data_IF_271788561261
#
_entry.id   IF_271788561261
#
_cell.length_a   1.000
_cell.length_b   1.000
_cell.length_c   1.000
_cell.angle_alpha   90.00
_cell.angle_beta   90.00
_cell.angle_gamma   90.00
#
_symmetry.space_group_name_H-M   'P 1'
#
loop_
_entity.id
_entity.type
_entity.pdbx_description
1 polymer ?
#
# COMPACT_ATOMS: atom_id res chain seq x y z
N UNK A 1 -4.46 -19.54 3.06
CA UNK A 1 -3.55 -19.40 1.82
C UNK A 1 -2.08 -19.10 2.46
N UNK A 2 -0.93 -19.60 2.06
CA UNK A 2 0.44 -18.95 2.62
C UNK A 2 0.97 -17.45 1.99
N UNK A 3 1.16 -16.77 3.13
CA UNK A 3 1.83 -15.37 3.00
C UNK A 3 2.87 -15.34 0.84
N UNK A 4 3.57 -16.71 1.13
CA UNK A 4 4.17 -16.69 -0.18
C UNK A 4 3.02 -16.83 -1.66
N UNK A 5 1.91 -17.40 -1.22
CA UNK A 5 1.08 -17.22 -2.25
C UNK A 5 0.61 -16.62 -2.48
N UNK A 6 0.30 -15.07 -1.74
CA UNK A 6 0.05 -13.82 -1.88
C UNK A 6 0.96 -12.58 -2.52
N UNK A 7 2.99 -12.75 -2.07
CA UNK A 7 2.99 -12.07 -2.94
C UNK A 7 3.39 -12.68 -4.61
N UNK A 8 3.30 -14.25 -4.71
CA UNK A 8 2.97 -14.45 -5.87
C UNK A 8 1.61 -13.51 -7.19
N UNK A 9 1.10 -13.84 -6.16
CA UNK A 9 -0.38 -13.21 -6.80
C UNK A 9 -0.29 -11.53 -7.05
N UNK A 10 0.23 -10.94 -6.07
CA UNK A 10 0.20 -9.66 -5.87
C UNK A 10 0.86 -8.81 -6.54
N UNK A 11 1.22 -8.44 -7.68
CA UNK A 11 2.42 -8.03 -8.16
C UNK A 11 2.87 -6.05 -7.66
N UNK A 12 1.86 -5.58 -7.43
CA UNK A 12 2.06 -4.36 -6.16
C UNK A 12 2.49 -4.09 -5.31
N UNK A 13 3.00 -3.17 -4.71
CA UNK A 13 3.72 -3.12 -3.05
C UNK A 13 2.65 -2.76 -1.93
N UNK A 14 1.78 -2.26 -2.96
CA UNK A 14 0.66 -1.91 -1.84
C UNK A 14 -0.75 -2.84 -2.22
N UNK A 15 -1.09 -3.38 -1.71
CA UNK A 15 -2.96 -4.32 -1.72
C UNK A 15 -3.91 -3.58 -1.05
N UNK A 16 -5.03 -3.96 -1.24
CA UNK A 16 -6.37 -3.76 -0.25
C UNK A 16 -7.34 -5.29 -0.32
N UNK A 17 -8.24 -5.01 0.14
CA UNK A 17 -9.36 -6.01 0.32
C UNK A 17 -10.19 -6.30 -1.12
N UNK A 18 -9.86 -5.27 -1.81
CA UNK A 18 -10.99 -5.54 -3.10
C UNK A 18 -9.60 -6.38 -4.30
N UNK A 19 -8.53 -6.17 -4.04
CA UNK A 19 -7.73 -6.63 -4.96
C UNK A 19 -7.63 -8.17 -4.28
N UNK A 20 -7.82 -8.54 -3.31
CA UNK A 20 -7.76 -9.72 -2.91
C UNK A 20 -9.39 -10.74 -3.21
N UNK A 21 -10.00 -9.85 -3.24
CA UNK A 21 -11.43 -10.30 -3.73
C UNK A 21 -11.29 -10.41 -5.99
N UNK A 22 -10.55 -9.52 -6.57
CA UNK A 22 -10.38 -9.35 -7.29
C UNK A 22 -9.63 -10.64 -8.07
N UNK A 23 -8.83 -10.78 -7.46
CA UNK A 23 -7.70 -12.29 -7.54
C UNK A 23 -8.52 -14.03 -6.74
N UNK A 24 -9.37 -13.42 -6.20
CA UNK A 24 -10.51 -14.75 -5.84
C UNK A 24 -9.47 -15.35 -4.69
N UNK A 25 -8.96 -14.56 -3.89
CA UNK A 25 -8.04 -15.23 -2.91
C UNK A 25 -9.14 -15.28 -1.71
N UNK A 26 -8.86 -15.83 -1.12
CA UNK A 26 -9.71 -15.97 0.76
C UNK A 26 -8.47 -15.91 1.80
N UNK A 27 -8.63 -15.06 2.28
CA UNK A 27 -8.18 -14.41 3.28
C UNK A 27 -8.94 -14.40 4.56
N UNK A 28 -8.32 -15.05 5.44
CA UNK A 28 -9.08 -14.51 7.18
C UNK A 28 -8.30 -13.31 7.57
N UNK A 29 -9.52 -12.61 8.71
CA UNK A 29 -8.95 -10.94 8.97
C UNK A 29 -7.69 -11.15 10.24
N UNK A 30 -7.55 -12.85 10.92
CA UNK A 30 -6.73 -12.98 11.66
C UNK A 30 -5.41 -13.57 10.82
N UNK A 31 -5.72 -13.85 9.53
CA UNK A 31 -4.23 -14.09 9.05
C UNK A 31 -3.85 -12.49 8.93
N UNK A 32 -4.41 -11.67 8.16
CA UNK A 32 -3.57 -10.33 8.07
C UNK A 32 -3.19 -9.71 9.71
N UNK A 33 -3.75 -9.95 10.44
CA UNK A 33 -3.29 -9.44 11.91
C UNK A 33 -2.04 -10.36 12.08
N UNK A 34 -1.88 -11.59 12.02
CA UNK A 34 -0.34 -12.48 12.34
C UNK A 34 0.52 -12.03 11.17
N UNK A 35 0.54 -11.83 10.00
CA UNK A 35 1.30 -11.11 9.09
C UNK A 35 1.56 -9.90 9.66
N UNK A 36 1.04 -9.23 10.00
CA UNK A 36 1.74 -8.09 10.45
C UNK A 36 2.49 -7.72 11.67
N UNK A 37 1.42 -8.10 12.95
CA UNK A 37 2.67 -8.55 13.82
C UNK A 37 4.20 -9.17 13.44
N UNK A 38 3.86 -9.77 12.33
CA UNK A 38 5.25 -10.70 12.01
C UNK A 38 6.15 -9.74 11.28
N UNK A 39 5.62 -8.81 10.92
CA UNK A 39 6.05 -7.91 9.98
C UNK A 39 6.28 -7.79 8.42
N UNK A 40 5.23 -8.44 7.77
CA UNK A 40 5.13 -8.95 6.47
C UNK A 40 4.61 -8.01 5.80
N UNK A 41 3.49 -7.50 6.28
CA UNK A 41 2.93 -7.01 5.60
C UNK A 41 2.63 -5.26 6.81
N UNK A 42 2.48 -3.86 6.54
CA UNK A 42 2.22 -2.77 7.23
C UNK A 42 1.03 -2.66 6.35
N UNK A 43 0.28 -2.08 7.45
CA UNK A 43 -1.12 -1.84 7.69
C UNK A 43 -1.24 -0.33 7.96
N UNK A 44 -1.56 0.42 6.27
CA UNK A 44 -1.65 1.71 6.10
C UNK A 44 -2.96 2.39 6.36
N UNK A 45 -4.19 1.68 6.06
CA UNK A 45 -5.54 1.79 6.91
C UNK A 45 -6.50 0.24 6.37
N UNK A 46 -7.85 0.97 7.35
CA UNK A 46 -8.59 -0.11 7.24
C UNK A 46 -8.88 -0.76 6.35
N UNK A 47 -8.14 -2.14 5.76
CA UNK A 47 -8.07 -2.95 4.44
C UNK A 47 -7.25 -2.70 3.46
N UNK A 48 -6.43 -1.67 3.71
CA UNK A 48 -5.16 -1.40 3.15
C UNK A 48 -3.65 -1.49 3.71
N UNK A 49 -2.86 -2.03 2.90
CA UNK A 49 -1.84 -2.83 3.44
C UNK A 49 -0.64 -2.99 2.21
N UNK A 50 0.37 -2.80 2.71
CA UNK A 50 1.60 -2.37 2.14
C UNK A 50 2.79 -4.01 2.40
N UNK A 51 3.22 -4.12 1.60
CA UNK A 51 4.24 -5.49 2.00
C UNK A 51 5.62 -4.88 2.17
N UNK A 52 6.00 -5.28 3.49
CA UNK A 52 6.92 -4.62 4.23
C UNK A 52 8.20 -4.67 3.83
N UNK A 53 8.63 -5.99 2.65
CA UNK A 53 9.67 -6.14 1.61
C UNK A 53 9.97 -4.92 0.64
N UNK A 54 9.20 -4.13 0.15
CA UNK A 54 9.19 -3.39 -0.97
C UNK A 54 8.42 -2.01 -0.39
N UNK A 55 8.40 -1.95 0.51
CA UNK A 55 8.46 -0.54 1.85
C UNK A 55 8.82 0.78 0.79
N UNK A 56 10.04 0.44 0.92
CA UNK A 56 10.93 1.34 -0.06
C UNK A 56 10.93 2.12 -1.31
N UNK A 57 10.16 1.16 -1.70
CA UNK A 57 9.84 1.48 -3.52
C UNK A 57 8.69 1.90 -3.36
N UNK A 58 7.94 2.23 -2.28
CA UNK A 58 6.26 3.44 -2.29
C UNK A 58 7.01 4.59 -2.37
N UNK A 59 6.67 5.28 -2.90
CA UNK A 59 6.29 6.96 -3.44
C UNK A 59 5.17 7.15 -1.83
N UNK A 60 5.50 8.61 -1.68
CA UNK A 60 4.82 9.10 -0.09
C UNK A 60 3.47 8.97 -0.90
N UNK A 61 3.48 9.85 -2.13
CA UNK A 61 2.21 10.53 -3.05
C UNK A 61 1.40 9.35 -3.20
N UNK A 62 2.42 8.22 -3.75
CA UNK A 62 1.67 7.11 -3.98
C UNK A 62 0.60 6.79 -2.90
N UNK A 63 1.15 6.45 -1.27
CA UNK A 63 0.39 6.25 -0.36
C UNK A 63 -1.09 7.57 0.16
N UNK A 64 -0.22 8.99 -0.34
CA UNK A 64 -1.38 9.90 -0.25
C UNK A 64 -2.45 9.80 -1.31
N UNK A 65 -2.54 9.52 -2.28
CA UNK A 65 -3.49 8.92 -3.24
C UNK A 65 -4.54 7.63 -2.95
N UNK A 66 -3.42 6.70 -2.34
CA UNK A 66 -4.51 5.65 -1.99
C UNK A 66 -5.18 5.80 -0.68
N UNK A 67 -4.79 6.65 0.66
CA UNK A 67 -5.63 6.94 1.83
C UNK A 67 -6.63 7.92 1.45
N UNK A 68 -6.25 8.88 0.20
CA UNK A 68 -7.24 9.89 0.26
C UNK A 68 -7.60 10.66 -0.82
N UNK A 69 -8.80 9.69 -1.70
CA UNK A 69 -9.69 9.59 -3.07
C UNK A 69 -10.82 11.00 -2.85
N UNK A 70 -10.91 11.66 -3.86
CA UNK A 70 -9.52 11.96 -4.84
C UNK A 70 -8.26 12.72 -4.39
N UNK A 71 -6.99 12.14 -4.83
CA UNK A 71 -5.90 12.68 -4.21
C UNK A 71 -5.34 13.88 -5.28
N UNK A 72 -5.17 14.84 -4.53
CA UNK A 72 -4.26 15.99 -5.34
C UNK A 72 -2.91 16.45 -5.25
N UNK A 73 -2.06 16.18 -5.91
CA UNK A 73 -0.52 16.52 -5.28
C UNK A 73 -0.74 18.70 -5.60
N UNK A 74 -0.64 18.87 -4.52
CA UNK A 74 -0.65 20.35 -4.31
C UNK A 74 -0.29 21.13 -5.78
N UNK A 75 -0.08 22.45 -6.09
CA UNK A 75 0.56 22.55 -7.25
C UNK A 75 1.97 23.14 -6.45
N UNK A 76 1.60 23.81 -5.09
CA UNK A 76 3.23 24.02 -4.39
C UNK A 76 3.93 22.96 -4.08
N UNK A 77 2.90 21.44 -3.73
CA UNK A 77 3.87 20.59 -3.20
C UNK A 77 4.68 20.06 -4.61
N UNK A 78 3.99 19.81 -5.81
CA UNK A 78 4.72 19.64 -7.58
C UNK A 78 6.06 20.97 -7.68
N UNK A 79 5.52 21.96 -7.86
CA UNK A 79 7.14 23.24 -7.73
C UNK A 79 8.29 22.79 -7.02
N UNK A 80 7.75 22.55 -5.36
CA UNK A 80 8.76 22.51 -4.66
C UNK A 80 9.73 20.95 -5.02
N UNK A 81 8.96 19.99 -5.58
CA UNK A 81 9.47 18.75 -5.93
C UNK A 81 10.47 19.13 -6.67
N UNK A 82 10.28 19.87 -7.60
CA UNK A 82 10.67 20.12 -9.11
C UNK A 82 12.10 21.12 -8.89
N UNK A 83 11.90 22.02 -7.81
CA UNK A 83 13.15 22.92 -7.32
C UNK A 83 12.88 24.52 -7.89
N UNK A 84 11.22 24.74 -8.00
CA UNK A 84 10.71 25.68 -8.95
C UNK A 84 10.26 27.09 -7.85
N UNK A 85 10.31 26.34 -6.77
CA UNK A 85 10.17 27.28 -5.29
C UNK A 85 10.32 26.38 -4.18
N UNK A 86 10.85 27.12 -3.17
CA UNK A 86 11.15 26.68 -1.70
C UNK A 86 10.28 25.36 -1.08
N UNK A 87 10.73 24.68 -0.30
CA UNK A 87 9.98 23.89 0.83
C UNK A 87 9.33 24.68 1.91
#
# INVERSE_FOLDING_TARGET
>A
MKYTELIKKINTPIFSLNDLQLEKLTIFPYQLREWSKKGYIIKLKNGIYAFSNQSSEILIEHISFILYQPSYISLEWALANYGLIPE
#
